data_IF_664928279447
#
_entry.id   IF_664928279447
#
_cell.length_a   1.000
_cell.length_b   1.000
_cell.length_c   1.000
_cell.angle_alpha   90.00
_cell.angle_beta   90.00
_cell.angle_gamma   90.00
#
_symmetry.space_group_name_H-M   'P 1'
#
loop_
_entity.id
_entity.type
_entity.pdbx_description
1 polymer ?
2 polymer ?
3 non-polymer ?
4 non-polymer ?
5 non-polymer ?
6 water ?
#
# COMPACT_ATOMS: atom_id res chain seq x y z
N UNK A 1 8.94 -4.75 12.38
CA UNK A 1 7.82 -4.53 11.42
C UNK A 1 8.38 -4.52 10.00
N UNK A 2 7.49 -4.18 9.06
CA UNK A 2 7.91 -4.20 7.65
C UNK A 2 9.09 -3.34 7.27
N UNK A 3 9.21 -2.17 7.84
CA UNK A 3 10.32 -1.28 7.47
C UNK A 3 11.66 -1.88 7.84
N UNK A 4 11.74 -2.35 9.09
CA UNK A 4 12.97 -2.97 9.57
C UNK A 4 13.34 -4.17 8.73
N UNK A 5 12.41 -5.05 8.38
CA UNK A 5 12.72 -6.23 7.62
C UNK A 5 12.99 -6.03 6.14
N UNK A 6 12.21 -5.17 5.50
CA UNK A 6 12.24 -4.99 4.04
C UNK A 6 12.85 -3.73 3.49
N UNK A 7 13.03 -2.69 4.28
CA UNK A 7 13.64 -1.45 3.84
C UNK A 7 15.03 -1.32 4.49
N UNK A 8 15.08 -1.45 5.81
CA UNK A 8 16.40 -1.36 6.47
C UNK A 8 17.27 -2.52 6.03
N UNK A 9 16.71 -3.72 6.02
CA UNK A 9 17.26 -4.99 5.60
C UNK A 9 16.61 -5.33 4.24
N UNK A 10 16.85 -6.52 3.78
CA UNK A 10 16.28 -7.00 2.51
C UNK A 10 15.39 -8.18 2.82
N UNK A 11 14.22 -8.20 2.22
CA UNK A 11 13.20 -9.22 2.33
C UNK A 11 13.02 -10.12 1.12
N UNK A 12 12.78 -11.41 1.38
CA UNK A 12 12.47 -12.32 0.32
C UNK A 12 10.98 -12.15 0.02
N UNK A 13 10.53 -12.69 -1.09
CA UNK A 13 9.15 -12.62 -1.50
C UNK A 13 8.24 -13.20 -0.40
N UNK A 14 8.70 -14.30 0.21
CA UNK A 14 7.99 -14.93 1.31
C UNK A 14 7.83 -14.04 2.54
N UNK A 15 8.86 -13.28 2.90
CA UNK A 15 8.75 -12.38 4.03
C UNK A 15 7.82 -11.20 3.74
N UNK A 16 7.82 -10.73 2.49
CA UNK A 16 6.90 -9.64 2.13
C UNK A 16 5.45 -10.05 2.23
N UNK A 17 5.15 -11.31 1.90
CA UNK A 17 3.84 -11.93 1.96
C UNK A 17 3.31 -12.06 3.40
N UNK A 18 4.17 -11.91 4.39
CA UNK A 18 3.64 -11.95 5.76
C UNK A 18 2.79 -10.70 6.03
N UNK A 19 2.81 -9.68 5.17
CA UNK A 19 2.08 -8.44 5.38
C UNK A 19 0.84 -8.36 4.53
N UNK A 20 0.44 -9.45 3.89
CA UNK A 20 -0.78 -9.55 3.14
C UNK A 20 -1.90 -9.86 4.16
N UNK A 21 -3.11 -9.53 3.79
CA UNK A 21 -4.27 -9.84 4.62
C UNK A 21 -4.70 -11.27 4.28
N UNK B 1 11.97 -12.66 -7.97
CA UNK B 1 11.62 -11.32 -7.37
C UNK B 1 12.89 -10.58 -7.06
N UNK B 2 12.89 -9.25 -7.07
CA UNK B 2 14.02 -8.40 -6.82
C UNK B 2 14.55 -8.64 -5.43
N UNK B 3 15.85 -8.52 -5.28
CA UNK B 3 16.52 -8.67 -3.97
C UNK B 3 17.17 -7.33 -3.72
N UNK B 4 16.37 -6.38 -3.18
CA UNK B 4 16.83 -5.03 -2.94
C UNK B 4 16.12 -4.44 -1.74
N UNK B 5 16.63 -3.34 -1.20
CA UNK B 5 15.91 -2.67 -0.11
C UNK B 5 14.70 -2.01 -0.80
N UNK B 6 13.53 -2.22 -0.23
CA UNK B 6 12.26 -1.69 -0.69
C UNK B 6 11.72 -0.77 0.42
N UNK B 7 11.71 0.49 0.06
CA UNK B 7 11.33 1.54 1.00
C UNK B 7 10.29 2.46 0.42
N UNK B 8 9.62 3.16 1.32
CA UNK B 8 8.61 4.14 1.00
C UNK B 8 7.54 3.65 0.07
N UNK B 9 7.24 4.45 -0.99
CA UNK B 9 6.20 4.10 -1.92
C UNK B 9 6.52 2.81 -2.68
N UNK B 10 7.83 2.52 -2.86
CA UNK B 10 8.19 1.29 -3.58
C UNK B 10 7.77 0.05 -2.79
N UNK B 11 7.87 0.14 -1.49
CA UNK B 11 7.50 -0.98 -0.63
C UNK B 11 6.02 -1.20 -0.70
N UNK B 12 5.21 -0.09 -0.65
CA UNK B 12 3.76 -0.17 -0.78
C UNK B 12 3.33 -0.74 -2.12
N UNK B 13 4.02 -0.33 -3.24
CA UNK B 13 3.70 -0.90 -4.54
C UNK B 13 4.04 -2.36 -4.62
N UNK B 14 5.15 -2.79 -4.00
CA UNK B 14 5.50 -4.21 -3.95
C UNK B 14 4.42 -5.01 -3.22
N UNK B 15 3.92 -4.52 -2.08
CA UNK B 15 2.81 -5.19 -1.43
C UNK B 15 1.53 -5.24 -2.26
N UNK B 16 1.18 -4.18 -2.99
CA UNK B 16 0.01 -4.20 -3.82
C UNK B 16 0.07 -5.27 -4.90
N UNK B 17 1.27 -5.40 -5.47
CA UNK B 17 1.54 -6.41 -6.49
C UNK B 17 1.53 -7.82 -5.92
N UNK B 18 2.25 -8.06 -4.84
CA UNK B 18 2.34 -9.40 -4.27
C UNK B 18 1.05 -9.92 -3.65
N UNK B 19 0.34 -9.09 -2.96
CA UNK B 19 -0.84 -9.52 -2.22
C UNK B 19 -2.09 -9.69 -3.02
N UNK B 20 -2.15 -9.06 -4.18
CA UNK B 20 -3.32 -9.12 -5.03
C UNK B 20 -4.61 -8.82 -4.28
N UNK B 21 -5.61 -9.66 -4.53
CA UNK B 21 -6.96 -9.46 -3.99
C UNK B 21 -7.03 -9.53 -2.49
N UNK B 22 -6.05 -10.16 -1.87
CA UNK B 22 -5.99 -10.26 -0.43
C UNK B 22 -5.91 -8.87 0.24
N UNK B 23 -5.18 -7.98 -0.44
CA UNK B 23 -4.93 -6.67 0.16
C UNK B 23 -3.79 -6.89 1.13
N UNK B 24 -3.45 -5.83 1.87
CA UNK B 24 -2.32 -5.82 2.77
C UNK B 24 -2.48 -4.75 3.83
N UNK B 25 -1.58 -4.80 4.81
CA UNK B 25 -1.56 -3.79 5.84
C UNK B 25 -0.18 -3.21 5.83
N UNK B 26 -0.10 -1.86 5.91
CA UNK B 26 1.13 -1.15 5.97
C UNK B 26 1.17 -0.40 7.31
N UNK B 27 1.96 -0.91 8.25
CA UNK B 27 2.01 -0.30 9.59
C UNK B 27 3.47 -0.09 9.96
N UNK B 28 4.04 1.05 9.56
CA UNK B 28 5.43 1.41 9.72
C UNK B 28 5.94 1.63 11.13
N UNK B 29 5.05 1.89 12.07
CA UNK B 29 5.52 2.06 13.45
C UNK B 29 5.11 0.77 14.17
N UNK B 30 5.70 -0.34 13.71
CA UNK B 30 5.44 -1.67 14.27
C UNK B 30 6.82 -2.25 14.62
N UNK C 1 -16.58 2.51 -1.01
CA UNK C 1 -15.16 2.13 -0.72
C UNK C 1 -14.22 3.17 -1.33
N UNK C 2 -12.93 3.07 -1.04
CA UNK C 2 -11.98 4.04 -1.57
C UNK C 2 -11.93 3.93 -3.10
N UNK C 3 -12.00 2.69 -3.56
CA UNK C 3 -11.95 2.48 -5.02
C UNK C 3 -13.16 3.09 -5.69
N UNK C 4 -14.34 2.90 -5.14
CA UNK C 4 -15.55 3.49 -5.72
C UNK C 4 -15.58 5.00 -5.65
N UNK C 5 -15.11 5.55 -4.54
CA UNK C 5 -15.12 6.98 -4.29
C UNK C 5 -14.06 7.79 -4.99
N UNK C 6 -12.84 7.24 -5.09
CA UNK C 6 -11.70 7.96 -5.62
C UNK C 6 -11.10 7.60 -6.98
N UNK C 7 -11.76 6.74 -7.74
CA UNK C 7 -11.34 6.40 -9.09
C UNK C 7 -12.24 7.08 -10.13
N UNK C 8 -13.47 7.26 -9.77
CA UNK C 8 -14.55 7.90 -10.52
C UNK C 8 -14.39 9.42 -10.51
N UNK C 9 -14.24 9.90 -9.26
CA UNK C 9 -14.09 11.31 -8.94
C UNK C 9 -12.74 11.49 -8.24
N UNK C 10 -12.30 12.70 -8.20
CA UNK C 10 -11.01 13.02 -7.58
C UNK C 10 -11.23 13.21 -6.09
N UNK C 11 -10.42 12.56 -5.29
CA UNK C 11 -10.46 12.67 -3.84
C UNK C 11 -9.36 13.62 -3.42
N UNK C 12 -9.69 14.55 -2.50
CA UNK C 12 -8.74 15.46 -1.89
C UNK C 12 -7.97 14.69 -0.82
N UNK C 13 -6.92 15.31 -0.30
CA UNK C 13 -6.12 14.81 0.77
C UNK C 13 -6.99 14.55 2.01
N UNK C 14 -7.97 15.46 2.19
CA UNK C 14 -8.88 15.39 3.34
C UNK C 14 -9.74 14.17 3.24
N UNK C 15 -10.26 13.84 2.05
CA UNK C 15 -11.06 12.64 1.86
C UNK C 15 -10.20 11.39 1.96
N UNK C 16 -8.96 11.46 1.50
CA UNK C 16 -8.07 10.28 1.63
C UNK C 16 -7.73 9.98 3.06
N UNK C 17 -7.60 10.96 3.93
CA UNK C 17 -7.26 10.74 5.32
C UNK C 17 -8.26 9.83 6.04
N UNK C 18 -9.47 9.77 5.54
CA UNK C 18 -10.54 8.94 6.12
C UNK C 18 -10.16 7.47 6.08
N UNK C 19 -9.20 7.13 5.17
CA UNK C 19 -8.81 5.73 5.04
C UNK C 19 -7.59 5.34 5.82
N UNK C 20 -6.89 6.19 6.53
CA UNK C 20 -5.74 5.94 7.32
C UNK C 20 -6.15 5.25 8.63
N UNK C 21 -5.22 4.59 9.21
CA UNK C 21 -5.49 3.99 10.53
C UNK C 21 -5.66 5.14 11.51
N UNK D 1 -14.56 0.80 -19.51
CA UNK D 1 -14.64 0.66 -18.04
C UNK D 1 -13.55 1.42 -17.27
N UNK D 2 -13.81 1.65 -15.98
CA UNK D 2 -12.85 2.31 -15.09
C UNK D 2 -11.91 1.21 -14.58
N UNK D 3 -10.63 1.30 -14.90
CA UNK D 3 -9.64 0.28 -14.55
C UNK D 3 -9.25 0.48 -13.08
N UNK D 4 -9.97 -0.23 -12.24
CA UNK D 4 -9.79 -0.03 -10.82
C UNK D 4 -8.43 -0.53 -10.40
N UNK D 5 -7.92 -1.57 -11.06
CA UNK D 5 -6.64 -2.11 -10.65
C UNK D 5 -5.53 -1.08 -10.78
N UNK D 6 -5.49 -0.39 -11.93
CA UNK D 6 -4.51 0.66 -12.16
C UNK D 6 -4.79 1.82 -11.24
N UNK D 7 -6.05 2.15 -11.02
CA UNK D 7 -6.35 3.18 -10.06
C UNK D 7 -5.81 2.87 -8.67
N UNK D 8 -5.98 1.65 -8.19
CA UNK D 8 -5.55 1.18 -6.91
C UNK D 8 -4.07 1.40 -6.69
N UNK D 9 -3.26 1.25 -7.77
CA UNK D 9 -1.84 1.47 -7.67
C UNK D 9 -1.53 2.90 -7.24
N UNK D 10 -2.22 3.85 -7.82
CA UNK D 10 -2.08 5.25 -7.50
C UNK D 10 -2.61 5.55 -6.09
N UNK D 11 -3.72 4.91 -5.75
CA UNK D 11 -4.31 5.14 -4.43
C UNK D 11 -3.40 4.69 -3.29
N UNK D 12 -2.73 3.54 -3.42
CA UNK D 12 -1.86 3.11 -2.35
C UNK D 12 -0.66 4.01 -2.15
N UNK D 13 -0.17 4.60 -3.27
CA UNK D 13 0.94 5.56 -3.18
C UNK D 13 0.45 6.87 -2.58
N UNK D 14 -0.75 7.26 -2.85
CA UNK D 14 -1.37 8.47 -2.26
C UNK D 14 -1.54 8.23 -0.77
N UNK D 15 -1.98 7.04 -0.37
CA UNK D 15 -2.21 6.75 1.05
C UNK D 15 -0.92 6.72 1.81
N UNK D 16 0.15 6.25 1.14
CA UNK D 16 1.45 6.26 1.76
C UNK D 16 1.83 7.68 2.21
N UNK D 17 1.68 8.64 1.33
CA UNK D 17 1.96 10.04 1.61
C UNK D 17 0.99 10.62 2.65
N UNK D 18 -0.29 10.36 2.49
CA UNK D 18 -1.24 11.02 3.38
C UNK D 18 -1.20 10.49 4.80
N UNK D 19 -1.14 9.15 4.88
CA UNK D 19 -1.19 8.51 6.20
C UNK D 19 0.12 8.56 6.94
N UNK D 20 1.22 8.52 6.27
CA UNK D 20 2.51 8.59 6.93
C UNK D 20 2.66 7.49 7.99
N UNK D 21 3.11 7.95 9.17
CA UNK D 21 3.35 7.01 10.27
C UNK D 21 2.17 6.25 10.80
N UNK D 22 0.94 6.69 10.57
CA UNK D 22 -0.27 6.05 11.03
C UNK D 22 -0.50 4.73 10.29
N UNK D 23 -0.05 4.74 9.04
CA UNK D 23 -0.22 3.55 8.24
C UNK D 23 -1.63 3.45 7.75
N UNK D 24 -1.92 2.31 7.11
CA UNK D 24 -3.19 2.01 6.52
C UNK D 24 -3.38 0.53 6.19
N UNK D 25 -4.67 0.15 6.07
CA UNK D 25 -5.02 -1.20 5.65
C UNK D 25 -5.57 -1.01 4.24
N UNK D 26 -5.30 -1.85 3.29
CA UNK D 26 -5.83 -1.78 1.96
C UNK D 26 -6.42 -3.14 1.58
N UNK D 27 -7.69 -3.08 1.17
CA UNK D 27 -8.38 -4.29 0.69
C UNK D 27 -9.12 -3.89 -0.59
N UNK D 28 -8.82 -4.63 -1.65
CA UNK D 28 -9.43 -4.39 -2.95
C UNK D 28 -10.94 -4.61 -2.92
X LIG E 1 12.02 6.13 -5.64
X LIG F 1 -4.70 10.45 -6.65
X LIG F 1 -5.42 9.42 -7.26
X LIG F 1 -6.81 9.38 -7.19
X LIG F 1 -7.47 10.40 -6.45
X LIG F 1 -6.75 11.40 -5.83
X LIG F 1 -5.34 11.46 -5.90
X LIG F 1 -3.21 10.48 -6.75
X LIG F 1 -2.58 9.48 -7.08
X LIG F 1 -2.48 11.56 -6.54
X LIG F 1 -8.85 10.34 -6.37
X LIG G 1 -1.37 4.95 -13.74
X LIG H 1 -3.18 4.79 -14.84
X LIG I 1 3.22 8.64 -5.74
X LIG I 1 3.14 8.08 -7.01
X LIG I 1 1.96 8.07 -7.72
X LIG I 1 0.81 8.64 -7.18
X LIG I 1 0.85 9.18 -5.88
X LIG I 1 2.06 9.20 -5.16
X LIG I 1 4.52 8.62 -4.96
X LIG I 1 5.65 8.77 -5.45
X LIG I 1 4.36 8.48 -3.61
X LIG I 1 -0.34 8.62 -7.96
#
# INVERSE_FOLDING_TARGET
GIVEQCCTSICSLYQLENYCN
FVNQHLCGSHLVEALYLVCGERGFFYTPKT
GIVEQCCTSICSLYQLENYCN
FVNQHLCGSHLVEALYLVCGERGFFYTPKT
ZN ZN
HBD C1 C2 C3 C4 C5 C6 C1' O1' N1' O4
ZN ZN
CL CL
HBD C1 C2 C3 C4 C5 C6 C1' O1' N1' O4
#
